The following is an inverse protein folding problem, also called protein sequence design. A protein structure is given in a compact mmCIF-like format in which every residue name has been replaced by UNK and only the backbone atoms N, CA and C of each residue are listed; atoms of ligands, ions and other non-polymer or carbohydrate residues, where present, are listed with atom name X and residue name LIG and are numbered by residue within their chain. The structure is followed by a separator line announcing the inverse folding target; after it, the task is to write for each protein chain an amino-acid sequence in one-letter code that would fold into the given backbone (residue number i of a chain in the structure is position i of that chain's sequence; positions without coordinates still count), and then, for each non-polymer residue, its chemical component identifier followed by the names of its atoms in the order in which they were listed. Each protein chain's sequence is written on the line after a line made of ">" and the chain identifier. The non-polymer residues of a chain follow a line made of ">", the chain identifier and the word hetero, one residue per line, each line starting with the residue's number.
data_IF_652087063308
#
_entry.id   IF_652087063308
#
_cell.length_a   1.000
_cell.length_b   1.000
_cell.length_c   1.000
_cell.angle_alpha   90.00
_cell.angle_beta   90.00
_cell.angle_gamma   90.00
#
_symmetry.space_group_name_H-M   'P 1'
#
loop_
_entity.id
_entity.type
_entity.pdbx_description
1 polymer ?
#
# COMPACT_ATOMS: atom_id res chain seq x y z
N UNK A 1 23.78 -16.88 66.06
CA UNK A 1 22.51 -16.80 66.05
C UNK A 1 21.99 -16.00 65.12
N UNK A 2 21.18 -16.64 63.67
CA UNK A 2 20.75 -15.98 62.78
C UNK A 2 19.32 -15.94 63.13
N UNK A 3 19.25 -14.41 62.81
CA UNK A 3 17.90 -13.63 62.86
C UNK A 3 16.93 -13.87 62.02
N UNK A 4 15.78 -14.58 61.88
CA UNK A 4 14.92 -14.48 60.51
C UNK A 4 14.13 -13.67 61.25
N UNK A 5 14.23 -12.54 60.75
CA UNK A 5 13.04 -11.43 60.43
C UNK A 5 11.62 -11.96 59.86
N UNK A 6 10.75 -12.72 60.10
CA UNK A 6 9.29 -12.95 59.56
C UNK A 6 8.77 -11.40 58.62
N UNK A 7 9.23 -12.17 57.61
CA UNK A 7 8.78 -10.75 56.80
C UNK A 7 7.34 -10.80 56.81
N UNK A 8 6.93 -9.44 57.60
CA UNK A 8 5.57 -8.73 57.60
C UNK A 8 4.54 -9.44 56.63
N UNK A 9 3.79 -9.88 56.35
CA UNK A 9 2.59 -10.69 55.45
C UNK A 9 2.57 -9.03 55.00
N UNK A 10 2.13 -8.01 55.97
CA UNK A 10 1.26 -6.79 54.97
C UNK A 10 2.72 -6.42 53.30
N UNK A 11 3.89 -6.50 53.89
CA UNK A 11 4.73 -6.15 53.06
C UNK A 11 5.03 -7.18 51.76
N UNK A 12 4.37 -7.99 52.32
CA UNK A 12 4.56 -9.63 50.83
C UNK A 12 3.18 -8.93 50.14
N UNK A 13 2.19 -8.57 50.76
CA UNK A 13 1.06 -8.68 49.80
C UNK A 13 0.94 -7.07 49.26
N UNK A 14 1.71 -6.48 49.60
CA UNK A 14 2.25 -4.93 48.93
C UNK A 14 2.84 -5.46 47.88
N UNK A 15 4.05 -6.22 47.97
CA UNK A 15 4.95 -6.24 47.09
C UNK A 15 4.06 -7.20 45.94
N UNK A 16 3.48 -8.19 46.28
CA UNK A 16 2.32 -9.02 45.32
C UNK A 16 1.63 -8.20 44.77
N UNK A 17 0.57 -7.22 45.37
CA UNK A 17 0.19 -6.58 44.39
C UNK A 17 0.81 -5.29 43.47
N UNK A 18 1.55 -4.84 43.62
CA UNK A 18 2.66 -3.97 42.89
C UNK A 18 2.97 -4.74 41.70
N UNK A 19 3.39 -6.23 41.85
CA UNK A 19 4.06 -7.14 40.63
C UNK A 19 3.18 -7.39 39.76
N UNK A 20 1.74 -7.31 40.22
CA UNK A 20 0.25 -8.05 39.18
C UNK A 20 0.19 -7.20 38.80
N UNK A 21 0.03 -5.80 39.23
CA UNK A 21 -0.43 -4.37 38.64
C UNK A 21 0.61 -4.10 37.18
N UNK A 22 2.07 -4.30 37.66
CA UNK A 22 3.39 -4.57 36.21
C UNK A 22 2.87 -5.62 35.29
N UNK A 23 2.78 -6.69 35.96
CA UNK A 23 2.10 -7.52 34.53
C UNK A 23 0.58 -7.13 34.01
N UNK A 24 -0.49 -6.79 34.27
CA UNK A 24 -1.48 -6.09 34.03
C UNK A 24 -1.14 -4.94 32.94
N UNK A 25 -0.28 -4.32 33.48
CA UNK A 25 0.08 -3.03 32.69
C UNK A 25 0.84 -3.28 31.37
N UNK A 26 1.92 -4.31 31.38
CA UNK A 26 2.40 -4.95 30.65
C UNK A 26 2.18 -5.80 29.56
N UNK A 27 1.29 -6.64 29.86
CA UNK A 27 0.08 -7.54 28.99
C UNK A 27 -0.81 -6.07 28.50
N UNK A 28 -1.08 -5.10 29.25
CA UNK A 28 -2.10 -4.35 28.22
C UNK A 28 -1.26 -3.91 26.90
N UNK A 29 0.14 -2.78 27.50
CA UNK A 29 0.91 -2.19 26.30
C UNK A 29 1.01 -3.30 25.60
N UNK A 30 1.49 -4.74 25.76
CA UNK A 30 1.76 -5.71 24.18
C UNK A 30 0.53 -5.92 23.77
N UNK A 31 -0.93 -6.47 24.12
CA UNK A 31 -1.69 -6.00 23.82
C UNK A 31 -1.94 -5.42 22.55
N UNK A 32 -1.92 -4.17 22.65
CA UNK A 32 -2.13 -2.37 22.54
C UNK A 32 -0.97 -2.90 20.92
N UNK A 33 0.43 -2.70 21.11
CA UNK A 33 1.25 -3.02 20.47
C UNK A 33 1.06 -3.96 19.48
N UNK A 34 0.57 -5.39 19.37
CA UNK A 34 -0.30 -6.14 18.60
C UNK A 34 -0.88 -5.58 17.65
N UNK A 35 -2.24 -5.11 17.89
CA UNK A 35 -3.56 -3.96 17.50
C UNK A 35 -3.13 -2.86 16.58
N UNK A 36 -2.12 -2.42 17.35
CA UNK A 36 -1.46 -0.78 16.25
C UNK A 36 -0.58 -1.52 15.30
N UNK A 37 0.76 -2.45 15.57
CA UNK A 37 1.52 -2.94 14.22
C UNK A 37 0.28 -3.52 13.26
N UNK A 38 -0.19 -4.55 14.01
CA UNK A 38 -1.20 -5.25 12.38
C UNK A 38 -2.32 -4.15 11.90
N UNK A 39 -2.81 -3.06 12.37
CA UNK A 39 -3.28 -1.66 11.57
C UNK A 39 -1.83 -1.04 11.13
N UNK A 40 -0.68 -0.81 11.40
CA UNK A 40 0.01 -0.29 10.31
C UNK A 40 0.45 -0.90 9.10
N UNK A 41 0.69 -1.89 9.42
CA UNK A 41 1.07 -3.18 8.00
C UNK A 41 0.05 -2.93 6.36
N UNK A 42 -1.08 -2.42 7.06
CA UNK A 42 -1.86 -2.51 5.97
C UNK A 42 -2.47 -1.41 4.91
N UNK A 43 -1.84 0.28 5.93
CA UNK A 43 -1.46 1.05 4.79
C UNK A 43 -0.29 1.34 4.57
N UNK A 44 0.82 0.53 5.02
CA UNK A 44 2.20 0.86 4.23
C UNK A 44 2.33 -0.17 3.01
N UNK A 45 1.52 -1.67 2.92
CA UNK A 45 1.44 -2.46 2.15
C UNK A 45 0.34 -2.09 0.99
N UNK A 46 -0.46 -1.07 1.33
CA UNK A 46 -1.13 -0.65 0.04
C UNK A 46 -0.47 0.67 -0.31
N UNK A 47 0.30 1.81 0.04
CA UNK A 47 1.11 2.32 0.07
C UNK A 47 2.75 2.32 -0.73
N UNK A 48 3.27 1.00 -0.67
CA UNK A 48 3.90 0.31 -0.90
C UNK A 48 3.68 0.02 -2.64
N UNK A 49 2.18 -0.59 -3.12
CA UNK A 49 1.56 -0.90 -4.52
C UNK A 49 1.34 0.01 -5.33
N UNK A 50 1.09 0.97 -4.80
CA UNK A 50 0.25 2.54 -5.11
C UNK A 50 1.61 3.01 -5.55
N UNK A 51 3.06 2.93 -4.91
CA UNK A 51 4.19 3.75 -5.08
C UNK A 51 5.03 2.99 -6.47
N UNK A 52 4.64 1.42 -6.30
CA UNK A 52 5.14 0.89 -7.64
C UNK A 52 4.19 1.19 -9.08
N UNK A 53 2.81 1.07 -9.22
CA UNK A 53 2.48 1.69 -9.95
C UNK A 53 2.52 2.90 -10.31
N UNK A 54 2.78 3.78 -9.75
CA UNK A 54 3.41 4.97 -9.99
C UNK A 54 4.77 5.25 -10.73
N UNK A 55 5.28 4.72 -10.18
CA UNK A 55 6.57 4.22 -11.13
C UNK A 55 6.84 3.60 -12.52
N UNK A 56 5.97 2.69 -12.53
CA UNK A 56 5.84 1.79 -14.07
C UNK A 56 4.99 2.96 -15.07
N UNK A 57 3.88 3.62 -14.40
CA UNK A 57 3.82 4.47 -15.37
C UNK A 57 4.18 5.54 -15.69
N UNK A 58 5.03 6.14 -14.73
CA UNK A 58 6.24 6.97 -14.67
C UNK A 58 7.53 6.57 -15.82
N UNK A 59 7.70 5.57 -15.36
CA UNK A 59 8.91 4.94 -16.41
C UNK A 59 7.87 4.80 -17.88
N UNK A 60 6.97 4.11 -18.01
CA UNK A 60 5.91 3.90 -19.26
C UNK A 60 6.28 4.83 -19.66
N UNK A 61 5.48 6.24 -19.38
CA UNK A 61 5.10 7.55 -19.57
C UNK A 61 6.70 8.23 -20.45
N UNK A 62 7.75 8.03 -19.52
CA UNK A 62 9.24 8.74 -19.86
C UNK A 62 9.46 7.55 -21.15
N UNK A 63 9.55 6.48 -21.61
CA UNK A 63 10.18 5.84 -22.63
C UNK A 63 9.29 6.18 -23.80
N UNK A 64 7.82 6.12 -23.57
CA UNK A 64 7.11 6.42 -24.52
C UNK A 64 5.90 7.86 -24.56
N UNK A 65 6.80 8.62 -24.87
CA UNK A 65 6.40 10.31 -24.81
C UNK A 65 5.21 10.11 -26.43
N UNK A 66 5.34 9.30 -27.21
CA UNK A 66 4.82 9.20 -28.30
C UNK A 66 3.34 8.52 -28.41
N UNK A 67 3.66 7.71 -27.65
CA UNK A 67 2.07 7.04 -27.33
C UNK A 67 0.96 7.52 -26.88
N UNK A 68 1.39 8.43 -26.38
CA UNK A 68 0.33 9.63 -25.65
C UNK A 68 -0.34 10.18 -26.11
N UNK A 69 -0.24 10.37 -27.64
CA UNK A 69 -0.93 10.66 -28.88
C UNK A 69 -2.10 9.67 -29.24
N UNK A 70 -3.34 10.24 -28.78
CA UNK A 70 -5.05 10.37 -28.83
C UNK A 70 -4.79 8.90 -30.01
N UNK A 71 -4.27 9.06 -31.24
CA UNK A 71 -4.47 7.99 -32.69
C UNK A 71 -3.78 6.70 -32.49
N UNK A 72 -3.19 6.41 -31.13
CA UNK A 72 -2.46 4.90 -30.54
C UNK A 72 -3.10 4.36 -29.53
N UNK A 73 -4.50 4.46 -29.30
CA UNK A 73 -4.62 3.87 -28.36
C UNK A 73 -5.05 2.53 -28.37
N UNK A 74 -4.61 1.98 -28.91
CA UNK A 74 -4.93 -0.01 -28.81
C UNK A 74 -3.30 0.15 -29.22
N UNK A 75 -2.25 0.83 -29.44
CA UNK A 75 -0.94 0.80 -29.18
C UNK A 75 -0.26 0.84 -28.01
N UNK A 76 -0.98 1.98 -27.10
CA UNK A 76 -0.89 2.72 -25.79
C UNK A 76 -1.30 1.42 -24.36
N UNK A 77 -2.56 0.77 -24.62
CA UNK A 77 -3.16 -0.38 -23.91
C UNK A 77 -1.75 -1.53 -24.17
N UNK A 78 -2.11 -1.99 -25.19
CA UNK A 78 -1.06 -3.10 -25.70
C UNK A 78 0.32 -3.04 -24.69
N UNK A 79 1.13 -1.99 -24.98
CA UNK A 79 2.54 -1.39 -24.58
C UNK A 79 2.53 -1.31 -23.22
N UNK A 80 1.27 -0.74 -22.29
CA UNK A 80 1.11 -0.30 -21.19
C UNK A 80 0.61 -1.41 -20.26
N UNK A 81 0.10 -2.40 -20.56
CA UNK A 81 -0.44 -4.07 -19.94
C UNK A 81 1.65 -4.84 -20.57
N UNK A 82 1.65 -4.47 -21.58
CA UNK A 82 3.29 -5.17 -21.28
C UNK A 82 3.83 -4.87 -20.09
N UNK A 83 4.35 -3.30 -20.14
CA UNK A 83 4.77 -2.58 -18.97
C UNK A 83 4.95 -3.11 -17.68
N UNK A 84 3.64 -3.44 -17.07
CA UNK A 84 3.17 -3.25 -16.04
C UNK A 84 3.12 -5.49 -15.79
N UNK A 85 2.56 -5.92 -16.70
CA UNK A 85 3.33 -7.71 -16.63
C UNK A 85 4.66 -8.17 -16.24
N UNK A 86 5.53 -6.94 -16.73
CA UNK A 86 7.08 -7.08 -16.29
C UNK A 86 6.95 -7.03 -14.75
N UNK A 87 6.12 -6.24 -14.39
CA UNK A 87 6.38 -5.96 -12.85
C UNK A 87 5.23 -6.45 -11.98
N UNK A 88 4.33 -7.22 -12.31
CA UNK A 88 3.18 -7.18 -11.49
C UNK A 88 3.15 -8.76 -11.74
N UNK A 89 1.83 -9.61 -11.85
CA UNK A 89 1.82 -11.06 -11.90
C UNK A 89 0.43 -11.12 -12.78
N UNK A 90 -0.19 -10.51 -12.76
CA UNK A 90 -1.49 -9.78 -13.98
C UNK A 90 -1.82 -8.55 -13.85
N UNK A 91 -1.89 -7.91 -15.02
CA UNK A 91 -2.42 -6.54 -14.89
C UNK A 91 -3.53 -6.99 -16.28
N UNK A 92 -4.60 -6.01 -16.77
CA UNK A 92 -5.48 -5.34 -17.50
C UNK A 92 -5.50 -4.06 -17.57
N UNK A 93 -5.20 -3.33 -18.90
CA UNK A 93 -5.47 -1.65 -18.68
C UNK A 93 -6.55 -2.09 -19.72
N UNK A 94 -7.75 -0.77 -19.86
CA UNK A 94 -8.83 -0.85 -20.03
C UNK A 94 -8.85 1.26 -20.73
N UNK A 95 -8.57 1.84 -21.91
CA UNK A 95 -8.57 2.82 -21.90
C UNK A 95 -9.85 3.10 -22.63
N UNK A 96 -10.50 4.18 -22.31
CA UNK A 96 -11.41 4.78 -23.33
C UNK A 96 -11.16 6.10 -23.25
N UNK A 97 -11.81 6.42 -24.65
CA UNK A 97 -11.23 8.21 -25.40
C UNK A 97 -12.91 8.70 -25.19
N UNK A 98 -12.60 9.82 -24.36
CA UNK A 98 -13.52 10.86 -24.01
C UNK A 98 -12.92 12.05 -24.47
N UNK A 99 -13.01 13.40 -23.37
CA UNK A 99 -12.14 14.47 -23.57
C UNK A 99 -11.09 14.58 -22.73
N UNK A 100 -10.62 13.32 -21.99
CA UNK A 100 -9.64 12.92 -21.29
C UNK A 100 -9.43 11.60 -21.54
N UNK A 101 -8.15 10.91 -21.12
CA UNK A 101 -7.80 10.06 -21.97
C UNK A 101 -8.24 9.17 -20.70
N UNK A 102 -9.09 8.68 -20.25
CA UNK A 102 -9.37 7.29 -18.77
C UNK A 102 -8.56 5.85 -19.01
N UNK A 103 -7.73 5.83 -18.29
CA UNK A 103 -7.08 4.11 -18.12
C UNK A 103 -7.83 3.09 -16.98
N UNK A 104 -8.18 2.68 -17.13
CA UNK A 104 -8.46 1.36 -15.80
C UNK A 104 -7.34 0.27 -15.77
N UNK A 105 -6.80 0.52 -14.59
CA UNK A 105 -5.85 -0.55 -14.26
C UNK A 105 -6.80 -1.68 -12.86
N UNK A 106 -6.84 -2.42 -13.84
CA UNK A 106 -6.87 -4.14 -12.86
C UNK A 106 -5.25 -4.50 -12.64
N UNK A 107 -4.61 -4.71 -11.44
CA UNK A 107 -2.97 -5.01 -11.23
C UNK A 107 -3.83 -6.20 -10.04
N UNK A 108 -2.74 -7.20 -10.50
CA UNK A 108 -2.57 -8.43 -9.30
C UNK A 108 -1.01 -8.34 -8.92
N UNK A 109 -0.76 -8.55 -7.47
CA UNK A 109 0.78 -8.06 -6.84
C UNK A 109 0.71 -9.73 -6.67
N UNK A 110 2.57 -9.95 -7.08
CA UNK A 110 2.65 -10.95 -7.04
C UNK A 110 2.93 -11.83 -5.81
N UNK A 111 2.76 -10.78 -4.64
CA UNK A 111 2.98 -11.65 -3.28
C UNK A 111 1.89 -10.28 -2.59
N UNK A 112 0.88 -10.97 -1.65
CA UNK A 112 -0.35 -9.90 -1.18
C UNK A 112 -1.57 -10.77 -1.04
N UNK A 113 -2.52 -10.31 0.07
CA UNK A 113 -3.56 -11.26 0.38
C UNK A 113 -4.54 -10.13 -0.26
N UNK A 114 -5.67 -10.92 -0.94
CA UNK A 114 -6.91 -10.78 -1.65
C UNK A 114 -7.91 -9.19 -1.36
N UNK A 115 -6.91 -7.96 -0.82
CA UNK A 115 -7.23 -6.92 -0.49
C UNK A 115 -7.36 -5.87 -1.80
N UNK A 116 -8.13 -5.30 -2.11
CA UNK A 116 -8.75 -4.71 -3.15
C UNK A 116 -8.56 -3.21 -3.21
N UNK A 117 -7.28 -2.48 -2.89
CA UNK A 117 -7.32 -0.74 -2.82
C UNK A 117 -6.88 -0.05 -4.23
N UNK A 118 -8.05 0.73 -3.47
CA UNK A 118 -8.56 1.99 -5.33
C UNK A 118 -7.14 2.95 -5.72
N UNK A 119 -6.80 2.73 -7.22
CA UNK A 119 -6.32 3.86 -7.29
C UNK A 119 -6.49 4.61 -8.04
N UNK A 120 -6.50 6.25 -8.38
CA UNK A 120 -6.70 6.72 -8.97
C UNK A 120 -5.44 8.01 -9.20
N UNK A 121 -4.83 8.21 -10.08
CA UNK A 121 -3.75 9.18 -10.47
C UNK A 121 -4.26 10.22 -12.00
N UNK A 122 -3.83 11.55 -11.97
CA UNK A 122 -4.00 12.45 -13.26
C UNK A 122 -2.35 12.37 -13.65
N UNK A 123 -2.02 11.92 -14.56
CA UNK A 123 -0.37 12.62 -15.62
C UNK A 123 -0.97 13.45 -16.11
N UNK A 124 -0.33 14.86 -16.33
CA UNK A 124 -0.38 15.79 -17.55
C UNK A 124 1.00 15.33 -18.17
N UNK A 125 0.80 15.62 -19.86
CA UNK A 125 1.83 14.96 -20.67
C UNK A 125 2.04 16.32 -21.36
N UNK A 126 3.07 16.32 -21.97
CA UNK A 126 3.00 17.83 -23.04
C UNK A 126 3.04 16.95 -24.67
N UNK A 127 2.34 17.08 -24.92
CA UNK A 127 2.15 16.88 -26.47
C UNK A 127 2.33 17.70 -27.74
N UNK A 128 2.41 17.05 -28.98
CA UNK A 128 2.76 18.17 -30.08
C UNK A 128 1.33 19.56 -29.92
N UNK A 129 0.63 19.21 -29.38
CA UNK A 129 -0.82 19.92 -29.26
C UNK A 129 -1.13 20.89 -28.17
N UNK A 130 -0.15 20.83 -27.06
CA UNK A 130 -0.16 20.83 -25.89
C UNK A 130 -0.01 20.26 -24.95
N UNK A 131 -0.81 20.72 -23.52
CA UNK A 131 -0.92 19.39 -21.95
C UNK A 131 -1.97 18.57 -22.45
N UNK A 132 -2.05 17.42 -22.32
CA UNK A 132 -3.07 16.43 -22.20
C UNK A 132 -3.26 16.11 -20.74
N UNK A 133 -4.11 15.71 -20.27
CA UNK A 133 -4.11 14.94 -18.83
C UNK A 133 -4.88 13.23 -19.46
N UNK A 134 -4.19 12.41 -18.60
CA UNK A 134 -4.31 11.09 -18.88
C UNK A 134 -4.68 10.51 -17.09
N UNK A 135 -6.00 9.87 -17.08
CA UNK A 135 -6.65 9.89 -16.02
C UNK A 135 -6.28 8.44 -15.53
N UNK A 136 -5.61 7.43 -15.12
CA UNK A 136 -5.33 6.14 -14.50
C UNK A 136 -5.86 6.03 -13.27
N UNK A 137 -6.85 5.05 -12.76
CA UNK A 137 -7.73 4.94 -12.22
C UNK A 137 -7.81 3.01 -11.91
N UNK A 138 -8.24 2.30 -11.36
CA UNK A 138 -8.43 1.15 -11.46
C UNK A 138 -7.96 0.41 -9.49
N UNK A 139 -7.93 -0.80 -9.90
CA UNK A 139 -7.67 -1.61 -8.44
C UNK A 139 -6.60 -2.44 -8.70
N UNK A 140 -5.89 -2.43 -7.44
CA UNK A 140 -4.89 -3.26 -7.14
C UNK A 140 -5.40 -4.42 -6.10
N UNK A 141 -5.25 -5.36 -6.85
CA UNK A 141 -5.38 -6.50 -5.60
C UNK A 141 -3.95 -6.76 -5.11
N UNK A 142 -3.47 -6.82 -3.74
CA UNK A 142 -2.51 -7.51 -3.20
C UNK A 142 -2.36 -9.16 -3.02
#
# INVERSE_FOLDING_TARGET
>A
MVNKKGMDTRALNILLSVFILIIVIGGVYAWLAVKFAGAQKEPLAAAAGISRLDRVISEFVSDNPDLLDISKEDELETKLSESFKETFLDASVDCEQESVLECELTVIERKGAEKMSRYSRSVFLPTKDGIKEVRFSGTLRQ
#
